data_IF_412550904302
#
_entry.id   IF_412550904302
#
_cell.length_a   1.000
_cell.length_b   1.000
_cell.length_c   1.000
_cell.angle_alpha   90.00
_cell.angle_beta   90.00
_cell.angle_gamma   90.00
#
_symmetry.space_group_name_H-M   'P 1'
#
loop_
_entity.id
_entity.type
_entity.pdbx_description
1 polymer ?
#
# COMPACT_ATOMS: atom_id res chain seq x y z
N UNK A 1 8.87 4.41 -24.28
CA UNK A 1 7.60 3.95 -23.15
C UNK A 1 6.09 4.31 -24.23
N UNK A 2 5.46 3.49 -23.29
CA UNK A 2 4.17 3.59 -24.24
C UNK A 2 2.95 4.44 -23.41
N UNK A 3 1.88 4.55 -24.00
CA UNK A 3 0.85 5.46 -23.32
C UNK A 3 0.48 4.06 -21.88
N UNK A 4 0.17 4.61 -20.93
CA UNK A 4 -0.14 4.04 -18.94
C UNK A 4 1.11 3.67 -18.97
N UNK A 5 2.77 4.28 -19.03
CA UNK A 5 3.97 3.91 -18.50
C UNK A 5 3.89 5.37 -16.70
N UNK A 6 3.90 4.37 -15.83
CA UNK A 6 4.99 5.54 -15.09
C UNK A 6 6.05 6.16 -15.01
N UNK A 7 6.42 7.39 -15.26
CA UNK A 7 7.24 8.00 -15.72
C UNK A 7 7.85 8.67 -14.83
N UNK A 8 7.55 9.43 -14.02
CA UNK A 8 8.02 10.45 -13.05
C UNK A 8 6.89 10.45 -11.27
N UNK A 9 8.02 10.85 -10.48
CA UNK A 9 7.02 11.56 -9.46
C UNK A 9 7.60 12.60 -8.98
N UNK A 10 6.39 13.69 -8.29
CA UNK A 10 6.92 15.02 -7.83
C UNK A 10 6.14 14.98 -6.32
N UNK A 11 7.55 15.63 -5.49
CA UNK A 11 6.80 15.79 -3.98
C UNK A 11 6.61 17.35 -4.36
N UNK A 12 4.95 17.49 -3.54
CA UNK A 12 4.63 19.34 -3.30
C UNK A 12 4.85 19.35 -1.51
N UNK A 13 5.64 20.21 -1.29
CA UNK A 13 5.74 20.40 0.28
C UNK A 13 5.78 22.05 0.59
N UNK A 14 5.48 22.24 1.84
CA UNK A 14 5.66 23.43 2.72
C UNK A 14 6.83 24.13 2.96
N UNK A 15 7.78 23.08 3.06
CA UNK A 15 9.08 23.40 3.57
C UNK A 15 9.94 22.94 3.00
N UNK A 16 10.56 23.51 1.48
CA UNK A 16 11.25 22.78 0.24
C UNK A 16 13.44 22.60 1.48
N UNK A 17 12.84 22.61 1.98
CA UNK A 17 14.66 23.24 2.45
C UNK A 17 15.14 22.20 3.74
N UNK A 18 13.27 22.06 4.16
CA UNK A 18 13.48 20.67 5.09
C UNK A 18 13.29 19.56 4.74
N UNK A 19 12.65 19.27 3.68
CA UNK A 19 11.83 18.41 3.13
C UNK A 19 13.62 18.03 2.12
N UNK A 20 14.21 18.92 1.88
CA UNK A 20 15.59 18.42 1.14
C UNK A 20 16.50 17.90 2.24
N UNK A 21 16.54 18.44 3.30
CA UNK A 21 17.59 17.82 4.15
C UNK A 21 16.96 16.28 4.36
N UNK A 22 15.80 16.00 4.77
CA UNK A 22 15.04 15.04 5.13
C UNK A 22 15.72 13.54 3.99
N UNK A 23 15.21 13.94 2.56
CA UNK A 23 15.27 13.14 1.67
C UNK A 23 16.82 12.80 1.16
N UNK A 24 17.28 13.95 1.01
CA UNK A 24 19.27 13.71 1.23
C UNK A 24 20.03 12.51 2.42
N UNK A 25 19.24 12.48 3.33
CA UNK A 25 19.44 11.77 4.42
C UNK A 25 19.09 10.50 4.72
N UNK A 26 17.78 9.83 4.05
CA UNK A 26 17.12 9.08 4.09
C UNK A 26 17.20 7.82 2.68
N UNK A 27 17.37 8.93 2.18
CA UNK A 27 17.54 8.36 0.07
C UNK A 27 18.78 8.53 -0.90
N UNK A 28 19.73 9.49 0.14
CA UNK A 28 21.03 10.24 -0.24
C UNK A 28 20.51 11.01 -1.76
N UNK A 29 19.56 12.00 -1.20
CA UNK A 29 19.23 12.77 -2.65
C UNK A 29 20.12 13.91 -2.94
N UNK A 30 20.45 14.40 -4.19
CA UNK A 30 21.13 15.43 -4.03
C UNK A 30 19.60 16.63 -5.14
N UNK A 31 20.19 17.49 -5.10
CA UNK A 31 18.89 19.01 -5.49
C UNK A 31 19.61 19.54 -7.13
N UNK A 32 19.33 19.77 -7.93
CA UNK A 32 19.45 20.97 -8.63
C UNK A 32 18.45 21.86 -8.80
N UNK A 33 18.43 23.44 -8.80
CA UNK A 33 17.67 24.21 -8.99
C UNK A 33 17.16 24.26 -10.56
N UNK A 34 15.75 24.46 -10.65
CA UNK A 34 15.42 24.63 -11.72
C UNK A 34 14.15 25.35 -11.49
N UNK A 35 13.20 25.69 -12.76
CA UNK A 35 11.94 26.69 -12.44
C UNK A 35 11.00 25.89 -13.16
N UNK A 36 9.75 26.03 -12.46
CA UNK A 36 8.49 25.79 -13.15
C UNK A 36 8.00 26.78 -14.46
N UNK A 37 7.33 26.52 -15.09
CA UNK A 37 6.87 27.32 -16.15
C UNK A 37 6.36 28.64 -15.59
N UNK A 38 5.48 28.61 -14.59
CA UNK A 38 4.93 30.33 -13.65
C UNK A 38 6.51 30.79 -13.24
N UNK A 39 7.16 30.28 -13.29
CA UNK A 39 8.10 31.01 -12.56
C UNK A 39 8.79 30.52 -11.40
N UNK A 40 8.27 29.89 -10.56
CA UNK A 40 8.00 29.37 -8.99
C UNK A 40 9.26 28.49 -9.35
N UNK A 41 10.00 28.22 -7.68
CA UNK A 41 11.02 27.11 -7.33
C UNK A 41 10.50 25.98 -8.04
N UNK A 42 11.42 24.86 -9.15
CA UNK A 42 11.67 23.59 -8.46
C UNK A 42 12.95 22.77 -8.90
N UNK A 43 12.66 21.78 -8.12
CA UNK A 43 13.77 21.35 -7.66
C UNK A 43 13.74 20.24 -8.22
N UNK A 44 14.66 19.16 -9.09
CA UNK A 44 15.11 18.16 -9.51
C UNK A 44 16.53 17.61 -8.58
N UNK A 45 15.19 16.33 -8.00
CA UNK A 45 15.96 15.53 -7.16
C UNK A 45 16.97 14.53 -7.93
N UNK A 46 18.47 14.09 -7.68
CA UNK A 46 18.81 12.90 -8.64
C UNK A 46 19.82 12.75 -7.32
N UNK A 47 19.70 11.16 -7.76
CA UNK A 47 20.56 10.25 -7.55
C UNK A 47 21.89 9.19 -8.41
N UNK A 48 22.72 9.15 -8.05
CA UNK A 48 24.01 8.65 -8.87
C UNK A 48 23.79 9.11 -10.62
N UNK A 49 23.97 10.71 -10.19
CA UNK A 49 23.61 11.71 -11.49
C UNK A 49 22.63 11.20 -12.63
N UNK A 50 21.37 10.51 -12.06
CA UNK A 50 20.19 10.50 -12.61
C UNK A 50 18.93 11.39 -11.93
N UNK A 51 18.37 12.12 -13.17
CA UNK A 51 17.29 12.41 -11.81
C UNK A 51 15.66 11.61 -11.60
N UNK A 52 15.64 11.94 -10.52
CA UNK A 52 14.67 10.56 -9.79
C UNK A 52 12.87 11.56 -9.33
N UNK A 53 13.06 12.35 -9.37
CA UNK A 53 11.72 12.84 -8.50
C UNK A 53 12.28 14.38 -9.21
N UNK A 54 11.21 15.21 -8.86
CA UNK A 54 10.77 16.70 -8.79
C UNK A 54 10.00 17.31 -7.04
N UNK A 55 10.42 18.42 -6.47
CA UNK A 55 10.34 18.85 -5.39
C UNK A 55 10.10 20.26 -5.65
N UNK A 56 8.97 20.41 -5.26
CA UNK A 56 7.98 21.93 -5.65
C UNK A 56 6.96 22.40 -4.09
N UNK A 57 7.57 23.66 -4.17
CA UNK A 57 6.49 24.61 -3.20
C UNK A 57 5.31 24.15 -2.72
N UNK A 58 4.46 23.64 -2.26
CA UNK A 58 2.99 23.64 -2.03
C UNK A 58 1.78 24.87 -2.82
N UNK A 59 1.56 24.26 -4.15
CA UNK A 59 0.80 25.73 -4.43
C UNK A 59 -0.24 26.38 -3.28
N UNK A 60 -0.31 27.24 -4.08
CA UNK A 60 -1.36 28.49 -2.19
C UNK A 60 -2.92 27.84 -2.65
N UNK A 61 -3.17 27.18 -3.82
CA UNK A 61 -4.84 26.41 -3.97
C UNK A 61 -4.91 25.66 -2.90
N UNK A 62 -3.91 24.64 -2.70
CA UNK A 62 -3.58 23.56 -1.60
C UNK A 62 -3.26 24.06 -0.44
N UNK A 63 -2.49 24.77 -0.14
CA UNK A 63 -2.51 25.38 1.06
C UNK A 63 -3.50 25.35 1.80
N UNK A 64 -4.17 26.34 0.73
CA UNK A 64 -5.48 27.09 1.71
C UNK A 64 -6.86 26.12 1.96
N UNK A 65 -6.61 24.89 1.26
CA UNK A 65 -8.06 23.84 1.94
C UNK A 65 -6.97 22.55 2.16
N UNK A 66 -6.11 23.34 3.39
CA UNK A 66 -5.16 22.58 4.40
C UNK A 66 -4.72 20.89 3.76
N UNK A 67 -4.62 20.74 2.73
CA UNK A 67 -3.62 19.79 1.83
C UNK A 67 -2.20 19.50 3.02
N UNK A 68 -2.28 18.01 2.99
CA UNK A 68 -0.91 18.31 3.82
C UNK A 68 0.13 18.07 2.35
N UNK A 69 1.88 18.06 2.83
CA UNK A 69 2.28 17.74 1.51
C UNK A 69 1.97 16.17 1.13
N UNK A 70 2.18 15.61 -0.19
CA UNK A 70 2.35 14.99 -0.58
C UNK A 70 2.88 14.47 -2.22
N UNK A 71 2.96 13.36 -2.23
CA UNK A 71 3.86 12.39 -3.50
C UNK A 71 2.40 12.51 -4.19
N UNK A 72 2.99 13.00 -6.10
CA UNK A 72 2.35 12.40 -7.41
C UNK A 72 2.78 11.77 -8.10
N UNK A 73 2.51 10.88 -8.43
CA UNK A 73 2.60 9.56 -9.43
C UNK A 73 2.08 10.50 -11.00
N UNK A 74 3.04 10.21 -11.92
CA UNK A 74 3.04 10.43 -13.37
C UNK A 74 3.18 9.44 -14.33
N UNK A 75 2.25 9.52 -14.83
CA UNK A 75 1.83 8.41 -16.08
C UNK A 75 1.52 9.13 -17.31
N UNK A 76 2.42 8.29 -18.39
CA UNK A 76 2.88 8.86 -19.95
C UNK A 76 1.15 8.81 -20.63
N UNK A 77 1.05 9.54 -21.28
CA UNK A 77 0.24 9.13 -22.20
C UNK A 77 0.25 10.03 -23.84
N UNK A 78 -0.37 9.77 -24.14
CA UNK A 78 0.05 9.44 -25.82
C UNK A 78 -1.55 10.89 -26.39
N UNK A 79 -2.21 10.90 -25.86
CA UNK A 79 -3.47 12.60 -26.17
C UNK A 79 -3.75 12.69 -24.40
N UNK A 80 -3.18 13.93 -23.78
CA UNK A 80 -4.40 14.76 -22.72
C UNK A 80 -5.24 15.02 -22.71
N UNK A 81 -6.03 15.06 -23.83
CA UNK A 81 -7.12 16.21 -23.91
C UNK A 81 -8.29 14.74 -24.11
N UNK A 82 -7.74 13.30 -24.93
CA UNK A 82 -8.61 12.37 -24.93
C UNK A 82 -9.00 12.08 -23.11
N UNK A 83 -7.61 11.92 -22.82
CA UNK A 83 -7.38 11.18 -21.59
C UNK A 83 -7.98 12.01 -20.56
N UNK A 84 -8.27 12.87 -20.53
CA UNK A 84 -9.05 13.90 -19.65
C UNK A 84 -10.58 13.58 -19.70
N UNK A 85 -10.94 13.97 -21.55
CA UNK A 85 -12.47 13.39 -21.07
C UNK A 85 -13.16 12.07 -20.95
N UNK A 86 -12.01 11.03 -21.15
CA UNK A 86 -12.36 9.93 -20.65
C UNK A 86 -12.61 9.63 -19.43
N UNK A 87 -11.25 10.47 -18.43
CA UNK A 87 -11.54 10.33 -16.85
C UNK A 87 -12.82 10.93 -16.81
N UNK A 88 -13.63 12.49 -17.23
CA UNK A 88 -14.82 12.60 -16.72
C UNK A 88 -15.87 11.54 -17.34
N UNK A 89 -16.08 10.74 -18.41
CA UNK A 89 -17.24 9.64 -18.62
C UNK A 89 -16.55 8.45 -17.88
N UNK A 90 -15.34 7.92 -17.07
CA UNK A 90 -15.77 7.15 -16.16
C UNK A 90 -15.60 7.32 -15.09
N UNK A 91 -16.30 8.98 -14.20
CA UNK A 91 -16.42 9.11 -13.26
C UNK A 91 -14.99 9.83 -12.42
N UNK A 92 -14.11 10.37 -13.06
CA UNK A 92 -13.22 10.91 -12.58
C UNK A 92 -13.39 12.72 -12.27
N UNK A 93 -12.76 13.29 -11.50
CA UNK A 93 -12.37 14.70 -11.44
C UNK A 93 -11.32 14.94 -11.79
N UNK A 94 -11.63 16.22 -12.51
CA UNK A 94 -10.27 16.85 -12.75
C UNK A 94 -9.61 17.60 -12.46
N UNK A 95 -8.54 17.87 -11.37
CA UNK A 95 -8.53 19.05 -10.62
C UNK A 95 -8.21 20.51 -11.15
N UNK A 96 -6.88 19.54 -12.08
CA UNK A 96 -5.90 21.14 -12.91
C UNK A 96 -6.17 19.98 -14.56
N UNK A 97 -7.14 21.19 -14.88
CA UNK A 97 -6.78 21.16 -16.57
C UNK A 97 -5.59 20.66 -17.63
N UNK A 98 -5.33 20.33 -18.68
CA UNK A 98 -4.35 20.34 -18.90
C UNK A 98 -3.22 21.27 -19.35
N UNK A 99 -2.69 21.53 -18.94
CA UNK A 99 -1.44 23.23 -18.53
C UNK A 99 0.08 22.15 -19.10
N UNK A 100 0.35 23.67 -19.66
CA UNK A 100 1.86 23.39 -19.83
C UNK A 100 2.47 22.89 -18.39
N UNK A 101 3.67 22.10 -18.94
CA UNK A 101 4.76 21.36 -18.01
C UNK A 101 5.83 21.58 -18.78
N UNK A 102 6.96 21.56 -17.86
CA UNK A 102 8.46 21.86 -18.12
C UNK A 102 8.77 21.55 -19.12
N UNK A 103 9.51 22.73 -20.08
CA UNK A 103 10.21 22.45 -21.43
C UNK A 103 8.65 22.37 -22.41
N UNK A 104 7.99 21.23 -23.31
CA UNK A 104 7.16 20.99 -24.23
C UNK A 104 6.24 20.16 -23.99
N UNK A 105 5.94 19.81 -22.65
CA UNK A 105 5.36 18.92 -21.97
C UNK A 105 4.16 19.49 -21.38
N UNK A 106 2.73 18.73 -21.12
CA UNK A 106 1.38 19.06 -20.52
C UNK A 106 1.36 18.29 -19.72
N UNK A 107 0.47 18.32 -18.53
CA UNK A 107 -0.15 17.92 -17.40
C UNK A 107 -1.55 18.10 -17.25
N UNK A 108 -2.07 16.88 -16.35
CA UNK A 108 -3.60 17.19 -15.88
C UNK A 108 -3.42 16.49 -14.41
N UNK A 109 -4.22 17.42 -13.79
CA UNK A 109 -4.29 16.54 -12.46
C UNK A 109 -5.91 16.02 -12.06
N UNK A 110 -6.13 14.43 -12.06
CA UNK A 110 -7.26 13.46 -11.83
C UNK A 110 -7.32 13.05 -10.86
N UNK A 111 -8.29 12.80 -10.15
CA UNK A 111 -8.84 11.99 -9.31
C UNK A 111 -9.57 11.07 -10.08
N UNK A 112 -9.45 9.44 -9.10
CA UNK A 112 -10.56 8.64 -9.66
C UNK A 112 -11.29 8.34 -9.35
N UNK A 113 -12.62 7.72 -9.05
CA UNK A 113 -14.01 7.67 -9.00
C UNK A 113 -14.06 7.49 -7.39
N UNK A 114 -12.81 6.70 -6.54
CA UNK A 114 -12.64 6.65 -5.39
C UNK A 114 -11.96 7.81 -4.35
N UNK A 115 -11.36 8.89 -5.63
CA UNK A 115 -10.29 9.78 -4.80
C UNK A 115 -9.38 9.94 -4.74
N UNK A 116 -8.58 8.98 -5.50
CA UNK A 116 -7.29 8.38 -5.50
C UNK A 116 -6.63 9.33 -6.69
N UNK A 117 -5.70 10.32 -6.02
CA UNK A 117 -4.97 11.03 -7.39
C UNK A 117 -3.90 10.99 -7.97
N UNK A 118 -3.78 11.07 -9.45
CA UNK A 118 -2.43 10.84 -9.66
C UNK A 118 -2.22 11.83 -11.41
N UNK A 119 -1.48 12.37 -11.60
CA UNK A 119 -0.87 13.13 -12.82
C UNK A 119 -0.57 12.29 -13.92
N UNK A 120 -1.67 12.94 -15.54
CA UNK A 120 -1.01 12.62 -16.37
C UNK A 120 -0.25 13.32 -17.25
N UNK A 121 0.81 12.95 -18.26
CA UNK A 121 1.60 13.88 -18.76
C UNK A 121 2.03 13.32 -19.86
N UNK A 122 1.75 14.51 -20.85
CA UNK A 122 2.04 14.30 -22.57
C UNK A 122 3.58 14.82 -23.16
N UNK A 123 3.70 14.04 -23.87
CA UNK A 123 5.22 13.86 -23.96
C UNK A 123 6.15 14.44 -23.15
N UNK A 124 6.98 13.52 -22.41
CA UNK A 124 7.37 13.69 -20.90
C UNK A 124 8.44 14.03 -21.78
N UNK A 125 9.24 15.40 -21.13
CA UNK A 125 10.75 15.93 -21.16
C UNK A 125 11.54 15.56 -20.81
N UNK A 126 11.27 15.13 -19.34
CA UNK A 126 11.66 13.93 -18.22
C UNK A 126 12.62 12.74 -18.26
N UNK A 127 14.22 12.56 -18.12
CA UNK A 127 14.65 11.32 -18.12
C UNK A 127 13.63 10.24 -18.24
N UNK A 128 13.81 9.21 -19.06
CA UNK A 128 13.23 7.79 -19.05
C UNK A 128 13.72 7.13 -17.91
N UNK A 129 12.42 6.69 -17.35
CA UNK A 129 13.02 5.27 -16.68
C UNK A 129 13.61 3.96 -16.63
N UNK A 130 14.45 4.21 -15.90
CA UNK A 130 15.33 2.94 -16.84
C UNK A 130 15.20 1.83 -15.44
N UNK A 131 14.50 0.36 -16.03
CA UNK A 131 13.94 -0.70 -15.21
C UNK A 131 15.16 -1.08 -14.66
N UNK A 132 15.71 -0.86 -14.34
CA UNK A 132 17.26 -0.79 -13.52
C UNK A 132 17.42 0.12 -11.84
N UNK A 133 16.40 -0.14 -11.40
CA UNK A 133 16.46 1.17 -10.61
C UNK A 133 16.75 0.38 -9.01
N UNK A 134 18.05 1.11 -8.26
CA UNK A 134 18.47 1.51 -7.19
C UNK A 134 18.10 2.02 -6.38
N UNK A 135 19.18 2.12 -5.45
CA UNK A 135 18.99 3.12 -4.25
C UNK A 135 18.48 4.67 -4.59
N UNK A 136 18.04 5.38 -4.10
CA UNK A 136 17.75 6.39 -4.46
C UNK A 136 17.14 6.41 -5.66
N UNK A 137 16.40 5.62 -6.35
CA UNK A 137 15.42 5.74 -7.76
C UNK A 137 13.71 5.64 -6.97
N UNK A 138 13.16 6.14 -7.79
CA UNK A 138 11.45 5.45 -7.87
C UNK A 138 11.73 4.13 -8.71
N UNK A 139 10.81 3.33 -7.32
CA UNK A 139 10.89 1.59 -7.98
C UNK A 139 10.24 1.03 -8.30
N UNK A 140 8.97 1.80 -7.89
CA UNK A 140 7.36 0.99 -8.19
C UNK A 140 6.51 2.27 -7.43
N UNK A 141 5.23 1.97 -8.03
CA UNK A 141 4.12 2.57 -7.51
C UNK A 141 2.79 1.72 -7.40
N UNK A 142 2.04 1.95 -6.34
CA UNK A 142 0.67 0.87 -5.98
C UNK A 142 -0.54 1.78 -5.62
N UNK A 143 -0.82 1.42 -6.15
CA UNK A 143 -2.61 2.00 -6.02
C UNK A 143 -2.91 1.29 -4.56
N UNK A 144 -3.58 2.24 -3.48
CA UNK A 144 -4.18 1.89 -2.41
C UNK A 144 -5.78 2.64 -2.33
N UNK A 145 -6.79 1.43 -2.57
CA UNK A 145 -7.86 1.79 -2.51
C UNK A 145 -9.11 0.78 -1.16
N UNK A 146 -10.36 1.63 -1.36
CA UNK A 146 -10.93 0.87 -0.54
C UNK A 146 -11.62 -0.33 -1.30
N UNK A 147 -11.33 -0.26 -2.56
CA UNK A 147 -12.69 -1.32 -3.59
C UNK A 147 -11.81 -1.20 -5.12
N UNK A 148 -11.15 -2.10 -5.35
CA UNK A 148 -10.46 -2.02 -6.81
C UNK A 148 -11.17 -1.98 -7.42
N UNK A 149 -12.58 -3.31 -7.47
CA UNK A 149 -13.70 -3.16 -8.77
C UNK A 149 -14.37 -1.63 -9.06
N UNK A 150 -14.37 -1.24 -8.02
CA UNK A 150 -14.73 0.53 -8.36
C UNK A 150 -14.21 1.30 -9.46
N UNK A 151 -12.62 1.22 -9.28
CA UNK A 151 -11.66 2.10 -9.99
C UNK A 151 -11.10 0.70 -11.27
N UNK A 152 -11.31 -0.30 -11.25
CA UNK A 152 -10.64 -0.70 -12.07
C UNK A 152 -11.18 -0.54 -13.69
N UNK A 153 -12.26 0.02 -14.24
CA UNK A 153 -13.19 -0.27 -15.47
C UNK A 153 -12.86 1.52 -15.73
N UNK A 154 -12.27 2.15 -14.85
CA UNK A 154 -11.78 3.65 -14.85
C UNK A 154 -10.51 3.53 -15.64
N UNK A 155 -9.72 2.83 -15.00
CA UNK A 155 -7.86 2.46 -15.57
C UNK A 155 -7.68 2.09 -16.73
N UNK A 156 -8.99 0.55 -16.66
CA UNK A 156 -9.14 0.43 -18.28
C UNK A 156 -9.02 1.18 -19.56
N UNK A 157 -10.18 2.38 -19.13
CA UNK A 157 -10.88 2.65 -20.24
C UNK A 157 -9.59 4.26 -20.45
N UNK A 158 -9.07 4.28 -19.75
CA UNK A 158 -8.00 5.50 -19.47
C UNK A 158 -6.43 5.29 -20.28
N UNK A 159 -6.29 3.72 -19.84
CA UNK A 159 -4.07 3.54 -20.12
C UNK A 159 -4.15 2.44 -20.96
N UNK A 160 -5.13 1.41 -20.95
CA UNK A 160 -5.81 0.25 -21.54
C UNK A 160 -4.86 -1.12 -20.96
N UNK A 161 -5.00 -0.49 -19.70
CA UNK A 161 -4.29 -1.32 -18.34
C UNK A 161 -5.15 -3.12 -18.45
N UNK A 162 -4.47 -3.76 -18.11
CA UNK A 162 -5.65 -5.00 -17.42
C UNK A 162 -4.63 -5.06 -15.82
N UNK A 163 -6.33 -5.95 -15.11
CA UNK A 163 -5.89 -6.52 -14.02
C UNK A 163 -5.83 -7.82 -13.88
N UNK A 164 -5.29 -8.72 -13.19
CA UNK A 164 -5.91 -9.73 -12.22
C UNK A 164 -5.63 -10.32 -11.40
N UNK A 165 -5.92 -11.01 -10.73
CA UNK A 165 -6.18 -11.23 -9.19
C UNK A 165 -4.59 -12.05 -8.50
N UNK A 166 -4.12 -11.31 -7.70
CA UNK A 166 -2.67 -11.46 -7.47
C UNK A 166 -2.78 -12.84 -6.34
N UNK A 167 -1.58 -13.12 -5.69
CA UNK A 167 -1.57 -14.36 -4.53
C UNK A 167 -2.12 -14.00 -3.28
N UNK A 168 -2.42 -12.68 -2.90
CA UNK A 168 -3.11 -12.31 -1.78
C UNK A 168 -4.47 -11.97 -1.93
N UNK A 169 -5.22 -11.61 -1.01
CA UNK A 169 -6.50 -11.70 -1.07
C UNK A 169 -6.71 -10.01 -0.95
N UNK A 170 -7.06 -9.64 -2.01
CA UNK A 170 -7.05 -7.84 -2.09
C UNK A 170 -6.03 -7.42 -2.77
N UNK A 171 -5.23 -8.42 -3.36
CA UNK A 171 -4.24 -7.87 -4.11
C UNK A 171 -4.15 -7.80 -5.67
N UNK A 172 -4.06 -7.41 -6.66
CA UNK A 172 -4.65 -6.97 -7.67
C UNK A 172 -3.32 -6.85 -8.60
N UNK A 173 -2.85 -7.71 -9.58
CA UNK A 173 -1.59 -7.17 -10.42
C UNK A 173 -1.96 -6.28 -11.36
N UNK A 174 -1.22 -5.49 -11.93
CA UNK A 174 -1.58 -4.24 -12.94
C UNK A 174 -0.65 -4.33 -14.21
N UNK A 175 -1.41 -4.72 -15.22
CA UNK A 175 -0.34 -5.24 -16.10
C UNK A 175 -0.83 -4.05 -17.67
N UNK A 176 0.38 -3.57 -18.48
CA UNK A 176 0.28 -3.03 -19.85
C UNK A 176 1.03 -3.90 -20.88
N UNK A 177 0.03 -4.70 -21.66
CA UNK A 177 0.58 -5.32 -22.56
C UNK A 177 0.67 -7.19 -21.18
N UNK A 178 2.12 -7.43 -22.03
CA UNK A 178 2.15 -8.64 -20.87
C UNK A 178 3.34 -8.39 -20.09
N UNK A 179 3.52 -7.20 -19.53
CA UNK A 179 4.61 -6.67 -18.55
C UNK A 179 3.73 -6.13 -17.10
N UNK A 180 4.25 -6.89 -16.19
CA UNK A 180 3.29 -6.20 -15.13
C UNK A 180 4.05 -4.53 -14.69
N UNK A 181 3.72 -3.85 -14.24
CA UNK A 181 3.75 -2.28 -14.07
C UNK A 181 3.74 -1.70 -12.85
N UNK A 182 2.91 -1.90 -11.88
CA UNK A 182 1.77 -1.85 -10.55
C UNK A 182 1.01 -3.15 -10.01
N UNK A 183 0.69 -2.42 -9.16
CA UNK A 183 -0.60 -3.17 -8.02
C UNK A 183 -1.31 -2.39 -7.50
N UNK A 184 -2.71 -3.07 -7.56
CA UNK A 184 -3.50 -2.35 -6.62
C UNK A 184 -4.09 -2.84 -5.78
N UNK A 185 -3.74 -2.49 -4.12
CA UNK A 185 -4.10 -3.52 -2.88
C UNK A 185 -5.58 -2.45 -2.66
N UNK A 186 -6.31 -3.33 -1.65
CA UNK A 186 -7.67 -3.53 -1.39
C UNK A 186 -7.09 -3.36 -0.10
N UNK A 187 -6.87 -1.97 1.09
CA UNK A 187 -6.73 -1.40 2.14
C UNK A 187 -7.83 -2.13 2.72
N UNK A 188 -7.61 -3.15 4.22
CA UNK A 188 -8.54 -3.74 4.94
C UNK A 188 -9.10 -2.43 5.55
N UNK A 189 -10.85 -2.45 6.18
CA UNK A 189 -11.39 -1.26 7.08
C UNK A 189 -10.57 -0.90 8.25
N UNK A 190 -9.73 -1.51 9.07
CA UNK A 190 -9.31 -1.62 10.27
C UNK A 190 -8.09 -0.80 9.91
N UNK A 191 -7.31 -0.92 9.12
CA UNK A 191 -6.26 0.01 8.65
C UNK A 191 -6.64 0.86 7.65
N UNK A 192 -7.63 1.05 6.92
CA UNK A 192 -7.41 1.92 6.17
C UNK A 192 -7.75 3.74 6.61
N UNK A 193 -6.33 4.42 5.87
CA UNK A 193 -7.04 6.05 5.94
C UNK A 193 -8.06 6.36 4.86
N UNK A 194 -8.40 7.66 6.02
CA UNK A 194 -9.17 8.68 5.45
C UNK A 194 -9.20 8.78 3.78
N UNK A 195 -8.48 8.51 2.94
CA UNK A 195 -7.94 8.76 1.37
C UNK A 195 -7.37 7.27 1.04
N UNK A 196 -7.99 7.54 -0.42
CA UNK A 196 -7.01 6.58 -1.41
C UNK A 196 -6.44 7.06 -2.19
N UNK A 197 -5.21 6.26 -2.12
CA UNK A 197 -4.17 7.10 -3.07
C UNK A 197 -2.92 6.19 -3.66
N UNK A 198 -2.59 6.64 -4.70
CA UNK A 198 -0.84 6.30 -5.80
C UNK A 198 0.06 6.67 -4.39
N UNK A 199 0.95 5.47 -3.95
CA UNK A 199 2.04 5.02 -3.45
C UNK A 199 2.87 5.05 -3.60
N UNK A 200 4.31 5.80 -3.53
CA UNK A 200 5.45 5.61 -4.48
C UNK A 200 6.60 5.22 -3.57
N UNK A 201 7.20 4.45 -4.08
CA UNK A 201 7.91 3.60 -3.57
C UNK A 201 9.55 3.88 -4.33
N UNK A 202 10.49 4.37 -2.85
CA UNK A 202 11.70 4.85 -3.46
C UNK A 202 12.76 3.84 -2.69
N UNK A 203 13.34 3.19 -3.70
CA UNK A 203 14.63 2.13 -3.46
C UNK A 203 15.88 2.40 -2.41
N UNK A 204 15.70 1.86 -1.21
CA UNK A 204 16.88 1.62 -0.38
C UNK A 204 17.97 0.61 -0.64
N UNK A 205 19.25 0.71 0.26
CA UNK A 205 20.01 -0.62 -0.26
C UNK A 205 19.96 -1.10 1.04
N UNK A 206 19.43 -0.80 2.21
CA UNK A 206 18.73 -1.25 3.61
C UNK A 206 17.85 -0.30 3.91
N UNK A 207 16.62 -1.02 4.60
CA UNK A 207 15.66 -0.11 5.11
C UNK A 207 15.77 0.49 6.75
N UNK A 208 16.47 -0.59 7.59
CA UNK A 208 16.83 -0.18 9.05
C UNK A 208 17.61 0.73 9.21
N UNK A 209 18.67 1.21 8.31
CA UNK A 209 19.80 2.87 8.01
C UNK A 209 18.70 3.69 7.95
N UNK A 210 17.71 3.21 6.68
CA UNK A 210 17.07 4.12 6.05
C UNK A 210 15.80 4.44 7.25
N UNK A 211 15.23 3.87 8.01
CA UNK A 211 14.16 4.19 8.82
C UNK A 211 15.01 4.55 9.84
N UNK A 212 15.77 4.28 10.27
CA UNK A 212 17.24 5.71 11.33
C UNK A 212 16.96 6.86 10.92
N UNK A 213 17.87 7.06 9.82
CA UNK A 213 17.70 8.26 9.34
C UNK A 213 17.03 9.12 9.26
N UNK A 214 15.57 8.64 8.79
CA UNK A 214 13.81 9.28 8.85
C UNK A 214 13.84 9.53 10.10
N UNK A 215 13.49 8.71 11.21
CA UNK A 215 13.50 9.42 12.78
C UNK A 215 14.58 10.35 13.18
N UNK A 216 15.99 10.26 12.89
CA UNK A 216 16.81 11.39 13.44
C UNK A 216 16.37 12.68 12.35
N UNK A 217 16.08 12.41 11.38
CA UNK A 217 15.60 13.92 10.53
C UNK A 217 14.16 14.24 10.89
N UNK A 218 13.27 13.69 11.64
CA UNK A 218 11.85 14.22 12.11
C UNK A 218 10.89 13.32 11.22
N UNK A 219 11.14 12.19 10.21
CA UNK A 219 10.10 11.60 9.95
C UNK A 219 9.65 10.51 10.84
N UNK A 220 8.48 9.96 10.21
CA UNK A 220 7.70 8.66 11.18
C UNK A 220 8.39 7.02 10.45
N UNK A 221 8.06 6.36 11.14
CA UNK A 221 7.60 4.60 10.26
C UNK A 221 6.14 4.97 10.74
N UNK A 222 5.34 4.63 9.52
CA UNK A 222 3.79 4.60 9.90
C UNK A 222 3.28 3.02 9.66
N UNK A 223 4.24 2.15 8.98
CA UNK A 223 3.87 0.68 8.85
C UNK A 223 4.79 0.17 8.24
N UNK A 224 4.96 -1.33 8.55
CA UNK A 224 6.07 -2.00 7.93
C UNK A 224 5.06 -3.33 6.88
N UNK A 225 5.69 -3.43 6.07
CA UNK A 225 5.45 -4.73 5.10
C UNK A 225 7.29 -5.50 5.06
N UNK A 226 6.65 -6.21 5.78
CA UNK A 226 8.17 -6.96 5.66
C UNK A 226 7.90 -8.32 4.29
N UNK A 227 7.09 -8.48 4.34
CA UNK A 227 7.05 -9.36 3.04
C UNK A 227 7.19 -8.81 1.63
N UNK A 228 7.18 -7.98 1.37
CA UNK A 228 7.42 -6.47 0.56
C UNK A 228 8.98 -5.76 0.48
N UNK A 229 9.50 -6.39 1.68
CA UNK A 229 10.69 -5.54 2.27
C UNK A 229 10.52 -4.35 1.86
N UNK A 230 9.57 -3.52 2.36
CA UNK A 230 9.10 -2.37 2.43
C UNK A 230 8.75 -1.91 3.52
N UNK A 231 8.73 -0.26 3.71
CA UNK A 231 8.26 0.56 5.06
C UNK A 231 7.53 1.80 4.29
N UNK A 232 6.35 2.30 5.29
CA UNK A 232 5.39 3.10 4.88
C UNK A 232 6.37 4.27 5.89
N UNK A 233 6.78 5.02 5.48
CA UNK A 233 7.00 6.30 6.02
C UNK A 233 6.26 7.99 5.59
N UNK A 234 6.89 8.33 6.89
CA UNK A 234 5.84 10.22 6.68
C UNK A 234 7.28 10.84 6.95
N UNK A 235 7.43 11.92 6.37
CA UNK A 235 8.34 13.18 6.57
C UNK A 235 8.01 14.32 7.25
N UNK A 236 8.79 15.13 7.60
CA UNK A 236 8.71 16.03 8.81
C UNK A 236 7.41 16.77 8.02
N UNK A 237 6.94 16.63 6.92
CA UNK A 237 6.30 17.71 6.19
C UNK A 237 4.46 17.30 5.92
N UNK A 238 4.69 15.93 6.53
CA UNK A 238 3.06 15.06 6.56
C UNK A 238 3.35 14.01 5.55
N UNK A 239 4.00 14.10 4.07
CA UNK A 239 3.85 13.63 3.20
C UNK A 239 4.63 12.34 3.22
N UNK A 240 3.69 11.19 2.91
CA UNK A 240 3.63 9.51 2.86
C UNK A 240 4.85 9.03 1.60
N UNK A 241 5.69 8.20 2.17
CA UNK A 241 6.06 7.06 0.54
C UNK A 241 6.56 6.17 1.07
N UNK A 242 6.42 5.03 0.07
CA UNK A 242 7.44 3.86 0.80
C UNK A 242 8.54 3.90 0.15
N UNK A 243 9.49 2.96 1.16
CA UNK A 243 10.92 2.90 1.17
C UNK A 243 10.92 1.38 0.43
N UNK A 244 11.91 1.07 -0.28
CA UNK A 244 11.75 -0.84 -0.69
C UNK A 244 13.16 -0.86 -0.94
N UNK A 245 13.38 -2.08 -0.04
CA UNK A 245 14.82 -2.78 -0.41
C UNK A 245 15.03 -2.70 -1.77
N UNK A 246 16.42 -2.02 -2.13
CA UNK A 246 16.89 -3.08 -3.63
C UNK A 246 18.27 -3.27 -3.48
N UNK A 247 18.28 -4.50 -3.91
CA UNK A 247 19.64 -5.29 -4.09
C UNK A 247 19.98 -6.69 -5.12
N UNK A 248 21.23 -7.40 -4.98
CA UNK A 248 20.66 -8.08 -5.84
C UNK A 248 20.26 -9.78 -5.90
N UNK A 249 20.02 -9.72 -4.45
CA UNK A 249 19.06 -10.93 -3.82
C UNK A 249 16.91 -10.39 -4.54
N UNK A 250 16.95 -9.54 -5.26
CA UNK A 250 15.71 -8.71 -5.83
C UNK A 250 15.49 -9.41 -6.59
N UNK A 251 16.41 -10.24 -7.70
CA UNK A 251 16.06 -10.56 -9.12
C UNK A 251 15.49 -11.96 -8.84
N UNK A 252 14.91 -12.48 -8.01
CA UNK A 252 13.63 -13.86 -7.87
C UNK A 252 13.09 -13.71 -7.11
N UNK A 253 12.12 -12.92 -8.28
CA UNK A 253 10.58 -12.92 -8.27
C UNK A 253 9.87 -13.78 -9.07
N UNK A 254 9.97 -15.04 -8.81
CA UNK A 254 10.23 -16.47 -9.72
C UNK A 254 10.50 -17.44 -8.57
N UNK A 255 9.58 -17.94 -7.47
CA UNK A 255 9.92 -18.76 -6.90
C UNK A 255 10.76 -18.95 -5.48
N UNK A 256 9.62 -17.86 -4.74
CA UNK A 256 10.39 -17.58 -3.24
C UNK A 256 10.59 -18.94 -2.55
N UNK A 257 11.67 -19.71 -2.25
CA UNK A 257 11.62 -20.52 -1.12
C UNK A 257 11.68 -19.92 0.41
N UNK A 258 10.17 -19.92 0.96
CA UNK A 258 9.39 -19.33 2.45
C UNK A 258 10.84 -19.72 3.07
N UNK A 259 11.85 -18.61 3.76
CA UNK A 259 12.30 -18.92 5.19
C UNK A 259 11.84 -18.35 5.98
N UNK A 260 10.76 -19.39 7.09
CA UNK A 260 10.03 -19.09 7.87
C UNK A 260 11.15 -17.95 8.62
N UNK A 261 10.79 -16.74 9.15
CA UNK A 261 11.68 -15.99 10.48
C UNK A 261 10.87 -16.55 11.32
N UNK A 262 11.21 -17.73 11.68
CA UNK A 262 10.39 -17.99 13.23
C UNK A 262 10.85 -16.91 14.24
N UNK A 263 10.06 -16.34 14.32
CA UNK A 263 9.67 -15.54 15.48
C UNK A 263 9.20 -16.59 16.50
N UNK A 264 9.37 -16.58 18.00
CA UNK A 264 9.52 -17.89 18.93
C UNK A 264 7.56 -18.28 19.47
N UNK A 265 7.31 -19.13 18.55
CA UNK A 265 6.16 -19.17 18.51
C UNK A 265 6.13 -20.40 20.32
N UNK A 266 6.73 -20.05 20.94
CA UNK A 266 6.39 -20.45 22.10
C UNK A 266 5.33 -20.67 22.82
N UNK A 267 4.27 -19.69 22.61
CA UNK A 267 3.41 -19.70 22.89
C UNK A 267 2.14 -20.82 22.73
N UNK A 268 2.37 -20.87 21.20
CA UNK A 268 1.48 -21.80 20.08
C UNK A 268 2.18 -23.61 20.23
N UNK A 269 3.28 -23.41 20.45
CA UNK A 269 3.87 -25.27 20.95
C UNK A 269 3.23 -25.45 22.39
N UNK A 270 3.65 -24.23 23.15
CA UNK A 270 2.68 -24.99 24.44
C UNK A 270 1.24 -25.18 24.50
N UNK A 271 0.27 -24.07 24.14
CA UNK A 271 -1.05 -24.62 23.85
C UNK A 271 -1.22 -25.83 22.89
N UNK A 272 -0.03 -26.46 21.89
CA UNK A 272 -0.27 -27.56 21.09
C UNK A 272 0.50 -28.73 21.77
N UNK A 273 0.94 -28.89 22.58
CA UNK A 273 1.80 -29.80 24.12
C UNK A 273 0.36 -29.93 25.04
N UNK A 274 -0.15 -28.81 25.36
CA UNK A 274 -1.14 -28.90 26.19
C UNK A 274 -2.42 -29.63 25.76
N UNK A 275 -2.30 -29.44 24.34
CA UNK A 275 -3.68 -30.05 23.49
C UNK A 275 -3.72 -31.69 23.23
N UNK A 276 -2.21 -31.87 23.31
CA UNK A 276 -1.89 -33.10 23.18
C UNK A 276 -1.61 -33.59 24.46
N UNK A 277 -1.62 -33.18 25.34
CA UNK A 277 -1.87 -34.22 26.31
C UNK A 277 -3.32 -33.94 27.03
N UNK A 278 -4.20 -33.09 26.86
CA UNK A 278 -5.41 -33.41 27.08
C UNK A 278 -6.18 -34.30 26.31
N UNK A 279 -6.25 -34.40 24.83
CA UNK A 279 -5.91 -35.90 23.88
C UNK A 279 -6.21 -37.11 24.72
N UNK A 280 -4.86 -37.21 25.22
CA UNK A 280 -4.10 -38.32 25.92
C UNK A 280 -4.66 -38.84 27.00
N UNK A 281 -5.09 -37.83 28.13
CA UNK A 281 -5.60 -37.99 29.03
C UNK A 281 -6.93 -37.75 29.14
N UNK A 282 -7.91 -37.38 28.18
CA UNK A 282 -9.00 -37.42 28.08
C UNK A 282 -9.73 -36.05 29.22
N UNK A 283 -9.04 -34.71 28.99
CA UNK A 283 -9.45 -33.82 29.94
C UNK A 283 -10.37 -33.11 29.08
N UNK A 284 -11.39 -33.20 29.73
CA UNK A 284 -12.72 -32.58 28.92
C UNK A 284 -12.93 -30.68 28.95
N UNK A 285 -12.09 -30.67 30.60
CA UNK A 285 -12.02 -29.50 31.14
C UNK A 285 -11.29 -28.24 30.13
N UNK A 286 -10.33 -28.88 29.32
CA UNK A 286 -9.59 -28.29 28.63
C UNK A 286 -10.37 -27.56 26.95
N UNK A 287 -10.83 -28.56 26.63
CA UNK A 287 -11.54 -28.38 24.94
C UNK A 287 -12.60 -27.75 25.73
N UNK A 288 -13.36 -27.64 26.83
CA UNK A 288 -14.32 -26.23 27.26
C UNK A 288 -13.72 -25.37 27.04
N UNK A 289 -12.87 -25.13 27.41
CA UNK A 289 -12.02 -23.98 27.33
C UNK A 289 -11.58 -22.97 26.20
N UNK A 290 -10.90 -23.89 25.02
CA UNK A 290 -10.82 -23.93 23.90
C UNK A 290 -11.83 -23.21 22.83
N UNK A 291 -13.18 -23.85 23.29
CA UNK A 291 -14.19 -23.66 22.75
C UNK A 291 -14.71 -22.34 22.73
N UNK A 292 -14.48 -21.75 24.62
CA UNK A 292 -14.38 -20.63 24.67
C UNK A 292 -13.64 -19.36 24.43
N UNK A 293 -12.55 -20.25 24.15
CA UNK A 293 -11.73 -18.96 23.44
C UNK A 293 -11.61 -18.32 22.34
N UNK A 294 -12.03 -19.00 21.51
CA UNK A 294 -12.47 -19.47 20.24
C UNK A 294 -13.91 -18.36 19.60
N UNK A 295 -14.94 -18.64 20.68
CA UNK A 295 -15.97 -17.21 20.76
C UNK A 295 -15.30 -15.88 20.42
N UNK A 296 -14.81 -15.78 21.49
CA UNK A 296 -14.06 -14.35 22.11
C UNK A 296 -13.76 -13.86 20.55
N UNK A 297 -12.67 -14.84 19.49
CA UNK A 297 -12.03 -13.73 18.25
C UNK A 297 -13.36 -13.62 17.54
N UNK A 298 -13.95 -14.55 17.53
CA UNK A 298 -15.42 -14.56 16.84
C UNK A 298 -16.60 -13.39 16.75
N UNK A 299 -16.61 -12.88 17.55
CA UNK A 299 -17.77 -11.72 18.69
C UNK A 299 -16.68 -10.47 17.82
N UNK A 300 -15.59 -10.50 17.98
CA UNK A 300 -14.35 -9.64 17.88
C UNK A 300 -14.75 -9.05 16.23
N UNK A 301 -14.59 -9.74 15.44
CA UNK A 301 -14.10 -9.65 14.03
C UNK A 301 -15.28 -9.46 13.31
N UNK A 302 -16.29 -10.62 14.16
CA UNK A 302 -17.70 -11.15 12.82
C UNK A 302 -17.70 -11.89 12.14
N UNK A 303 -16.71 -12.68 11.89
CA UNK A 303 -16.52 -13.66 11.30
C UNK A 303 -16.11 -15.04 12.14
N UNK A 304 -17.05 -15.92 11.71
CA UNK A 304 -16.51 -17.73 12.21
C UNK A 304 -16.36 -18.48 11.47
N UNK A 305 -15.34 -19.72 11.76
CA UNK A 305 -14.72 -20.90 11.07
C UNK A 305 -15.83 -21.81 11.12
N UNK A 306 -16.20 -23.01 9.75
CA UNK A 306 -16.46 -24.47 10.30
C UNK A 306 -15.46 -24.74 9.51
N UNK A 307 -15.67 -24.78 8.27
CA UNK A 307 -15.17 -25.94 7.26
C UNK A 307 -15.04 -24.62 6.11
N UNK A 308 -15.82 -23.55 6.02
CA UNK A 308 -15.26 -22.32 5.53
C UNK A 308 -15.60 -21.10 6.34
N UNK A 309 -15.39 -19.97 5.70
CA UNK A 309 -15.09 -19.18 6.77
C UNK A 309 -16.67 -17.91 6.41
N UNK A 310 -17.63 -17.50 7.93
CA UNK A 310 -19.11 -17.44 7.69
C UNK A 310 -19.01 -15.99 8.44
N UNK A 311 -19.31 -14.96 7.08
CA UNK A 311 -19.81 -13.75 7.54
C UNK A 311 -21.05 -13.35 8.64
N UNK A 312 -21.20 -12.31 9.58
CA UNK A 312 -21.99 -12.05 10.48
C UNK A 312 -22.98 -11.39 9.21
N UNK A 313 -22.49 -10.25 8.54
CA UNK A 313 -22.85 -9.38 7.54
C UNK A 313 -23.66 -9.80 6.43
N UNK A 314 -22.87 -11.05 6.00
CA UNK A 314 -23.59 -12.00 4.39
C UNK A 314 -24.36 -13.20 4.94
N UNK A 315 -24.25 -13.85 6.33
CA UNK A 315 -24.83 -14.72 6.86
C UNK A 315 -25.41 -14.83 7.97
N UNK A 316 -26.35 -13.89 8.49
CA UNK A 316 -26.69 -13.66 10.15
C UNK A 316 -27.17 -14.84 10.72
N UNK A 317 -28.02 -15.64 10.24
CA UNK A 317 -28.65 -16.67 11.38
C UNK A 317 -27.21 -17.53 11.73
N UNK A 318 -26.58 -18.14 10.14
CA UNK A 318 -25.97 -18.82 10.34
C UNK A 318 -24.46 -18.77 10.90
N UNK A 319 -24.20 -17.83 11.20
CA UNK A 319 -23.18 -17.20 11.96
C UNK A 319 -23.51 -17.26 13.93
N UNK A 320 -24.70 -17.39 13.67
CA UNK A 320 -25.00 -17.05 15.59
C UNK A 320 -25.73 -18.34 15.54
N UNK A 321 -25.86 -19.03 14.92
CA UNK A 321 -25.83 -20.53 15.40
C UNK A 321 -24.97 -21.54 15.63
N UNK A 322 -23.56 -20.84 14.62
CA UNK A 322 -22.21 -21.69 14.86
C UNK A 322 -21.69 -20.73 16.32
N UNK A 323 -21.46 -19.75 16.62
CA UNK A 323 -21.11 -19.22 17.76
C UNK A 323 -21.83 -19.93 18.72
N UNK A 324 -23.12 -20.30 18.87
CA UNK A 324 -24.22 -21.05 19.92
C UNK A 324 -23.86 -21.96 20.00
N UNK A 325 -23.14 -23.00 19.10
CA UNK A 325 -22.95 -24.29 19.56
C UNK A 325 -21.77 -24.15 19.85
N UNK A 326 -20.77 -23.06 19.56
CA UNK A 326 -19.46 -23.04 20.16
C UNK A 326 -19.52 -23.01 21.69
N UNK A 327 -20.84 -22.06 22.05
CA UNK A 327 -20.75 -21.85 23.86
C UNK A 327 -21.31 -23.00 24.30
N UNK A 328 -22.08 -23.32 23.51
CA UNK A 328 -23.30 -24.55 24.34
C UNK A 328 -21.90 -26.03 24.42
N UNK A 329 -21.09 -26.08 23.63
CA UNK A 329 -20.30 -27.23 23.16
C UNK A 329 -19.27 -26.80 24.86
N UNK A 330 -18.87 -25.78 24.40
CA UNK A 330 -17.80 -25.24 26.11
C UNK A 330 -18.34 -25.26 27.06
N UNK A 331 -19.57 -24.41 27.53
CA UNK A 331 -20.41 -25.17 28.56
C UNK A 331 -20.78 -27.12 28.92
N UNK A 332 -21.08 -27.66 27.96
CA UNK A 332 -21.20 -28.56 28.38
C UNK A 332 -19.95 -29.73 28.61
N UNK A 333 -18.79 -29.45 28.12
CA UNK A 333 -17.47 -30.16 27.93
C UNK A 333 -16.93 -29.75 29.31
N UNK A 334 -16.95 -28.59 29.71
CA UNK A 334 -16.53 -28.19 30.87
C UNK A 334 -17.05 -28.62 32.38
N UNK A 335 -18.61 -28.62 32.29
CA UNK A 335 -19.50 -29.38 32.81
C UNK A 335 -19.01 -30.95 33.40
N UNK A 336 -19.05 -31.33 31.94
CA UNK A 336 -18.45 -33.02 32.19
C UNK A 336 -16.96 -33.13 32.49
N UNK A 337 -16.28 -32.14 32.37
CA UNK A 337 -14.79 -32.34 33.44
C UNK A 337 -15.16 -31.97 34.54
N UNK A 338 -16.07 -31.48 35.16
CA UNK A 338 -16.37 -31.06 36.68
C UNK A 338 -17.13 -31.89 37.38
N UNK A 339 -17.49 -32.30 36.80
CA UNK A 339 -18.61 -33.43 37.03
C UNK A 339 -18.79 -34.52 36.19
N UNK A 340 -17.78 -35.84 36.26
CA UNK A 340 -17.94 -36.83 35.26
C UNK A 340 -18.92 -38.09 36.28
N UNK A 341 -19.85 -38.26 35.33
CA UNK A 341 -20.90 -38.77 35.57
C UNK A 341 -20.37 -40.15 35.93
N UNK A 342 -20.54 -40.65 37.29
CA UNK A 342 -20.10 -41.81 38.04
C UNK A 342 -20.27 -42.90 37.52
N UNK A 343 -19.95 -43.79 36.88
CA UNK A 343 -20.31 -44.79 35.87
C UNK A 343 -21.42 -45.95 36.86
#
# INVERSE_FOLDING_TARGET
MAHGDFVWCDLSTFRSEVTKNFYTAVVGWDYVRDRQPNGDPYFIAASRNRQQAGLFDMPAKFREIGLPSFWMSYIEVSNIEDTVARAEEFGGKIELKPTPYLKTSRIALIRDPLGAGFTVIEKPALPVRDDVAGAGSMVWNSLYVSNAAAVIPFYEALFGWTFSIGDQPGHFILELGERHISDVVEVPEDIRGASEFWGVFIGVNDLNVAKDAAKHTGGKVLYETPEDRSVLIQDPDGAALFLRETGADARHSGKQKVRETAGSKWKTLLALAILWIAVVFEVYLVWGILFLLWVIPALKSGETYLVEPIRKLEHPLLYWALVSTWIILSVVTIAYGLWPATP
#
